data_IF_871537587524
#
_entry.id   IF_871537587524
#
_cell.length_a   1.000
_cell.length_b   1.000
_cell.length_c   1.000
_cell.angle_alpha   90.00
_cell.angle_beta   90.00
_cell.angle_gamma   90.00
#
_symmetry.space_group_name_H-M   'P 1'
#
loop_
_entity.id
_entity.type
_entity.pdbx_description
1 polymer ?
#
# COMPACT_ATOMS: atom_id res chain seq x y z
N UNK A 1 4.45 11.20 1.21
CA UNK A 1 3.05 10.88 0.50
C UNK A 1 2.25 10.66 1.93
N UNK A 2 1.09 11.75 1.70
CA UNK A 2 -0.01 11.32 2.72
C UNK A 2 -1.20 10.53 2.59
N UNK A 3 -1.98 10.02 3.35
CA UNK A 3 -2.63 8.93 3.64
C UNK A 3 -3.79 9.36 2.20
N UNK A 4 -4.03 10.92 2.80
CA UNK A 4 -5.15 11.29 1.61
C UNK A 4 -4.56 10.93 0.49
N UNK A 5 -3.18 11.16 0.22
CA UNK A 5 -3.03 11.57 -1.40
C UNK A 5 -3.05 10.17 -1.70
N UNK A 6 -3.06 9.45 -0.96
CA UNK A 6 -2.77 7.41 -1.79
C UNK A 6 -4.16 7.41 -1.79
N UNK A 7 -5.13 8.05 -0.86
CA UNK A 7 -6.85 7.59 -0.80
C UNK A 7 -7.38 8.23 -2.08
N UNK A 8 -6.59 9.25 -2.67
CA UNK A 8 -7.12 10.18 -4.06
C UNK A 8 -6.48 9.65 -5.35
N UNK A 9 -5.46 8.60 -5.06
CA UNK A 9 -4.65 8.17 -6.08
C UNK A 9 -6.15 7.11 -6.42
N UNK A 10 -5.77 6.38 -5.36
CA UNK A 10 -6.85 5.30 -5.51
C UNK A 10 -8.63 5.37 -5.77
N UNK A 11 -8.88 5.92 -6.07
CA UNK A 11 -9.98 6.97 -6.07
C UNK A 11 -10.24 6.70 -7.80
N UNK A 12 -8.98 6.76 -8.62
CA UNK A 12 -8.81 6.28 -9.74
C UNK A 12 -9.33 4.90 -10.33
N UNK A 13 -9.23 3.81 -9.36
CA UNK A 13 -9.22 2.42 -9.95
C UNK A 13 -10.77 2.49 -10.11
N UNK A 14 -10.98 1.65 -11.27
CA UNK A 14 -12.34 1.18 -11.85
C UNK A 14 -13.46 0.25 -11.19
N UNK A 15 -14.10 0.50 -10.40
CA UNK A 15 -15.05 -0.33 -9.74
C UNK A 15 -16.94 -0.91 -10.97
N UNK A 16 -17.15 -1.94 -10.28
CA UNK A 16 -18.27 -1.98 -11.57
C UNK A 16 -19.56 -1.38 -10.72
N UNK A 17 -20.97 -0.61 -11.26
CA UNK A 17 -21.70 -0.69 -10.58
C UNK A 17 -23.07 -0.70 -11.50
N UNK A 18 -23.90 -1.04 -10.54
CA UNK A 18 -25.50 -1.21 -11.15
C UNK A 18 -26.06 0.36 -11.15
N UNK A 19 -26.72 1.23 -12.49
CA UNK A 19 -26.93 1.84 -12.17
C UNK A 19 -28.97 2.02 -11.93
N UNK A 20 -29.26 2.84 -11.41
CA UNK A 20 -30.49 2.76 -11.22
C UNK A 20 -31.25 3.89 -12.40
N UNK A 21 -30.74 4.90 -13.31
CA UNK A 21 -30.91 5.47 -14.12
C UNK A 21 -30.33 5.51 -15.70
N UNK A 22 -31.03 6.29 -16.67
CA UNK A 22 -30.48 5.90 -17.67
C UNK A 22 -29.94 7.40 -18.22
N UNK A 23 -28.83 7.44 -19.07
CA UNK A 23 -27.52 8.32 -19.31
C UNK A 23 -26.73 8.47 -20.37
N UNK A 24 -26.92 9.09 -21.12
CA UNK A 24 -25.83 8.95 -22.17
C UNK A 24 -24.27 8.66 -21.95
N UNK A 25 -23.32 8.15 -22.41
CA UNK A 25 -21.84 8.55 -22.25
C UNK A 25 -21.18 9.58 -21.75
N UNK A 26 -20.48 10.18 -21.01
CA UNK A 26 -19.99 11.45 -20.76
C UNK A 26 -18.52 11.54 -21.07
N UNK A 27 -17.73 11.71 -22.27
CA UNK A 27 -16.43 12.21 -22.44
C UNK A 27 -15.94 13.01 -21.30
N UNK A 28 -14.70 12.45 -20.42
CA UNK A 28 -14.27 12.99 -19.34
C UNK A 28 -12.64 13.38 -20.48
N UNK A 29 -11.64 14.22 -19.23
CA UNK A 29 -10.94 14.60 -19.94
C UNK A 29 -9.59 13.09 -20.07
N UNK A 30 -9.57 11.90 -19.49
CA UNK A 30 -8.65 11.15 -19.28
C UNK A 30 -9.73 9.58 -19.72
N UNK A 31 -11.09 9.82 -19.39
CA UNK A 31 -11.92 8.53 -19.92
C UNK A 31 -13.23 9.16 -20.33
N UNK A 32 -13.95 7.72 -20.46
CA UNK A 32 -15.36 8.09 -21.39
C UNK A 32 -16.18 6.97 -20.15
N UNK A 33 -16.82 7.45 -19.30
CA UNK A 33 -18.05 6.80 -18.61
C UNK A 33 -19.44 6.59 -19.09
N UNK A 34 -19.78 5.68 -18.84
CA UNK A 34 -21.35 5.28 -19.50
C UNK A 34 -21.28 5.02 -20.61
N UNK A 35 -22.21 4.90 -21.52
CA UNK A 35 -23.79 4.80 -21.15
C UNK A 35 -24.10 4.25 -19.80
N UNK A 36 -25.13 4.70 -19.34
CA UNK A 36 -25.40 4.40 -18.23
C UNK A 36 -27.08 3.56 -18.22
N UNK A 37 -27.36 2.37 -18.40
CA UNK A 37 -28.58 2.01 -18.47
C UNK A 37 -29.17 1.12 -17.06
N UNK A 38 -30.14 1.26 -16.56
CA UNK A 38 -30.92 0.41 -15.35
C UNK A 38 -30.55 -0.56 -15.59
N UNK A 39 -30.20 -1.27 -14.22
CA UNK A 39 -29.88 -2.62 -14.05
C UNK A 39 -28.99 -3.57 -15.13
N UNK A 40 -28.07 -2.36 -16.27
CA UNK A 40 -27.04 -2.97 -16.36
C UNK A 40 -25.76 -2.64 -16.23
N UNK A 41 -24.71 -3.48 -15.69
CA UNK A 41 -24.11 -3.20 -15.22
C UNK A 41 -22.67 -2.49 -15.72
N UNK A 42 -21.64 -1.68 -15.31
CA UNK A 42 -21.18 -0.25 -16.28
C UNK A 42 -19.83 -0.14 -15.02
N UNK A 43 -18.71 -0.08 -15.82
CA UNK A 43 -17.23 0.23 -14.74
C UNK A 43 -17.64 1.48 -14.72
N UNK A 44 -17.09 1.93 -13.75
CA UNK A 44 -16.51 3.57 -13.68
C UNK A 44 -15.20 3.70 -12.55
N UNK A 45 -14.86 4.79 -12.38
CA UNK A 45 -13.60 4.91 -11.27
C UNK A 45 -14.82 4.80 -10.21
N UNK A 46 -13.80 4.58 -8.79
CA UNK A 46 -14.04 4.38 -8.30
C UNK A 46 -14.72 5.99 -7.01
N UNK A 47 -14.53 7.05 -7.15
CA UNK A 47 -14.55 8.37 -7.21
C UNK A 47 -16.25 8.48 -7.91
N UNK A 48 -16.57 8.22 -9.04
CA UNK A 48 -18.02 8.34 -9.73
C UNK A 48 -18.55 7.17 -9.16
N UNK A 49 -18.16 6.00 -9.05
CA UNK A 49 -19.12 4.69 -8.02
C UNK A 49 -19.58 5.93 -7.11
N UNK A 50 -18.92 6.44 -5.94
CA UNK A 50 -19.07 6.99 -4.59
C UNK A 50 -19.79 8.10 -4.49
N UNK A 51 -19.80 9.01 -5.93
CA UNK A 51 -20.76 9.58 -6.02
C UNK A 51 -22.20 9.70 -6.83
N UNK A 52 -21.68 8.97 -7.26
CA UNK A 52 -23.47 8.21 -7.70
C UNK A 52 -23.70 7.30 -6.56
N UNK A 53 -23.74 6.75 -5.99
CA UNK A 53 -23.57 6.21 -4.29
C UNK A 53 -23.99 6.74 -3.63
N UNK A 54 -23.72 7.79 -3.17
CA UNK A 54 -24.55 8.89 -2.17
C UNK A 54 -25.46 9.82 -2.68
N UNK A 55 -25.84 9.79 -4.06
CA UNK A 55 -27.03 10.11 -4.54
C UNK A 55 -28.24 9.09 -5.02
N UNK A 56 -27.59 7.84 -4.02
CA UNK A 56 -28.73 6.86 -4.26
C UNK A 56 -29.11 6.27 -5.69
N UNK A 57 -28.17 6.66 -6.58
CA UNK A 57 -28.29 6.21 -8.40
C UNK A 57 -27.99 4.88 -8.58
N UNK A 58 -27.16 4.58 -7.93
CA UNK A 58 -26.68 3.17 -8.12
C UNK A 58 -26.28 2.07 -7.16
N UNK A 59 -26.04 0.38 -7.36
CA UNK A 59 -25.62 -0.34 -6.19
C UNK A 59 -24.23 -0.43 -6.83
N UNK A 60 -22.81 -0.65 -5.83
CA UNK A 60 -22.12 -0.93 -5.95
C UNK A 60 -21.58 -2.34 -6.07
N UNK A 61 -20.90 -3.17 -7.28
CA UNK A 61 -20.95 -4.63 -7.14
C UNK A 61 -19.31 -4.36 -6.46
N UNK A 62 -19.28 -5.12 -5.05
CA UNK A 62 -18.10 -5.18 -4.04
C UNK A 62 -17.07 -6.31 -5.59
N UNK A 63 -15.29 -5.65 -5.17
CA UNK A 63 -14.73 -6.40 -6.35
C UNK A 63 -14.10 -7.92 -5.54
N UNK A 64 -14.33 -8.49 -7.00
CA UNK A 64 -13.94 -10.89 -6.63
C UNK A 64 -13.04 -10.60 -5.14
N UNK A 65 -11.58 -9.70 -5.20
CA UNK A 65 -11.15 -10.19 -3.94
C UNK A 65 -11.21 -9.58 -2.61
N UNK A 66 -12.58 -8.72 -2.82
CA UNK A 66 -13.34 -7.77 -1.34
C UNK A 66 -14.35 -8.92 -1.16
N UNK A 67 -13.92 -10.39 -0.88
CA UNK A 67 -14.77 -11.40 -0.16
C UNK A 67 -14.45 -11.86 1.20
N UNK A 68 -15.16 -12.52 1.84
CA UNK A 68 -14.50 -13.25 3.28
C UNK A 68 -13.51 -14.43 2.48
N UNK A 69 -14.24 -15.35 1.79
CA UNK A 69 -13.05 -16.49 1.33
C UNK A 69 -12.18 -16.03 0.51
N UNK A 70 -11.93 -15.25 -0.12
CA UNK A 70 -10.77 -14.42 -1.04
C UNK A 70 -9.67 -13.57 0.32
N UNK A 71 -10.40 -13.14 1.11
CA UNK A 71 -9.09 -12.05 2.01
C UNK A 71 -9.07 -13.22 3.15
N UNK A 72 -9.51 -14.16 3.56
CA UNK A 72 -8.86 -15.30 4.65
C UNK A 72 -8.08 -15.80 3.43
N UNK A 73 -8.48 -16.62 2.80
CA UNK A 73 -7.23 -17.31 1.84
C UNK A 73 -5.91 -15.95 1.64
N UNK A 74 -6.22 -15.12 1.35
CA UNK A 74 -4.96 -13.97 1.06
C UNK A 74 -4.27 -13.55 2.93
N UNK A 75 -5.10 -13.78 3.88
CA UNK A 75 -4.55 -14.41 4.74
C UNK A 75 -3.62 -15.28 5.74
N UNK A 76 -4.35 -16.22 5.42
CA UNK A 76 -3.46 -17.12 5.11
C UNK A 76 -2.57 -17.62 4.50
N UNK A 77 -2.05 -17.19 3.49
CA UNK A 77 -1.08 -17.25 2.87
C UNK A 77 0.06 -15.91 3.04
N UNK A 78 -0.42 -15.38 3.68
CA UNK A 78 0.48 -14.14 4.41
C UNK A 78 0.84 -14.78 5.75
N UNK A 79 0.09 -15.80 6.51
CA UNK A 79 0.76 -15.88 7.54
C UNK A 79 1.55 -17.33 7.30
N UNK A 80 1.32 -18.31 6.50
CA UNK A 80 2.64 -18.79 5.76
C UNK A 80 3.99 -18.74 5.80
N UNK A 81 3.62 -17.33 4.84
CA UNK A 81 5.36 -16.90 4.46
C UNK A 81 5.94 -16.02 5.31
N UNK A 82 7.27 -15.91 5.58
CA UNK A 82 7.85 -15.34 5.94
C UNK A 82 7.80 -13.87 5.66
N UNK A 83 8.04 -13.49 4.12
CA UNK A 83 7.73 -12.07 3.84
C UNK A 83 6.56 -11.77 3.48
N UNK A 84 6.27 -10.57 2.58
CA UNK A 84 5.22 -9.87 2.23
C UNK A 84 4.58 -10.77 1.23
N UNK A 85 3.47 -10.88 0.85
CA UNK A 85 2.87 -11.67 -0.25
C UNK A 85 2.26 -10.98 -1.52
N UNK A 86 1.91 -11.46 -2.65
CA UNK A 86 1.25 -10.57 -3.37
C UNK A 86 -0.25 -10.20 -3.08
N UNK A 87 -0.28 -8.32 -2.41
CA UNK A 87 -1.82 -8.16 -2.05
C UNK A 87 -2.98 -8.26 -2.96
N UNK A 88 -4.08 -8.09 -2.33
CA UNK A 88 -5.15 -8.83 -3.19
C UNK A 88 -5.79 -7.88 -4.37
N UNK A 89 -5.08 -6.38 -4.21
CA UNK A 89 -5.12 -5.33 -5.25
C UNK A 89 -3.75 -4.48 -4.38
N UNK A 90 -3.45 -3.89 -5.56
CA UNK A 90 -2.56 -2.37 -5.48
C UNK A 90 -3.07 -1.28 -4.01
N UNK A 91 -4.08 -0.78 -4.44
CA UNK A 91 -4.59 -0.40 -3.15
C UNK A 91 -6.21 -0.81 -2.47
N UNK A 92 -5.23 -2.00 -1.96
CA UNK A 92 -7.29 -2.94 -1.66
C UNK A 92 -7.77 -2.15 -0.05
N UNK A 93 -6.29 -1.47 0.50
CA UNK A 93 -6.97 -1.21 1.75
C UNK A 93 -8.05 0.04 1.58
N UNK A 94 -7.51 1.22 1.32
CA UNK A 94 -7.90 2.03 0.77
C UNK A 94 -9.42 2.11 0.03
N UNK A 95 -9.29 1.35 -1.21
CA UNK A 95 -10.79 0.85 -1.64
C UNK A 95 -11.41 0.39 -0.95
N UNK A 96 -11.42 -0.69 -0.01
CA UNK A 96 -11.71 -1.78 1.08
C UNK A 96 -13.12 -0.45 2.18
N UNK A 97 -11.59 0.47 2.69
CA UNK A 97 -12.13 1.68 3.08
C UNK A 97 -12.87 2.34 2.81
N UNK A 98 -12.81 3.29 1.42
CA UNK A 98 -13.91 4.03 0.93
C UNK A 98 -15.31 3.40 0.60
N UNK A 99 -15.14 1.83 0.34
CA UNK A 99 -16.66 0.84 -0.11
C UNK A 99 -17.16 0.63 1.40
N UNK A 100 -16.30 0.35 2.38
CA UNK A 100 -17.03 -0.04 3.44
C UNK A 100 -17.89 1.01 4.43
N UNK A 101 -16.89 2.36 3.98
CA UNK A 101 -17.64 3.60 4.65
C UNK A 101 -18.61 4.00 3.57
N UNK A 102 -19.28 4.05 2.41
CA UNK A 102 -20.00 4.66 1.61
C UNK A 102 -21.30 3.78 0.97
N UNK A 103 -21.01 2.15 0.88
CA UNK A 103 -21.51 1.41 0.24
C UNK A 103 -21.58 0.19 1.09
N UNK A 104 -21.46 0.15 2.23
CA UNK A 104 -21.52 -0.88 3.36
C UNK A 104 -23.27 -1.65 2.89
N UNK A 105 -24.34 -1.34 2.58
CA UNK A 105 -25.01 -2.01 2.28
C UNK A 105 -25.06 -3.12 0.97
N UNK A 106 -24.24 -2.73 0.30
CA UNK A 106 -23.92 -3.45 -0.89
C UNK A 106 -22.84 -4.23 -0.83
N UNK A 107 -21.99 -4.80 0.12
CA UNK A 107 -21.22 -5.64 0.76
C UNK A 107 -21.79 -6.85 1.82
N UNK A 108 -22.03 -8.10 1.46
CA UNK A 108 -22.32 -9.29 2.47
C UNK A 108 -21.35 -9.56 3.35
N UNK A 109 -21.70 -9.51 4.42
CA UNK A 109 -20.68 -9.67 5.83
C UNK A 109 -19.56 -8.33 5.99
N UNK A 110 -19.87 -7.15 5.67
CA UNK A 110 -19.16 -6.49 5.70
C UNK A 110 -18.43 -5.97 7.17
N UNK A 111 -19.11 -6.32 8.34
CA UNK A 111 -18.33 -6.25 9.40
C UNK A 111 -17.04 -7.59 9.64
N UNK A 112 -17.14 -8.57 9.12
CA UNK A 112 -16.21 -9.43 8.94
C UNK A 112 -14.79 -9.01 7.95
N UNK A 113 -15.04 -8.83 6.57
CA UNK A 113 -14.38 -7.87 5.63
C UNK A 113 -14.18 -7.12 6.46
N UNK A 114 -14.51 -6.23 6.64
CA UNK A 114 -13.90 -5.07 7.46
C UNK A 114 -12.74 -5.51 8.51
N UNK A 115 -12.74 -6.80 9.13
CA UNK A 115 -11.90 -7.17 10.20
C UNK A 115 -10.77 -7.43 9.52
N UNK A 116 -11.22 -9.13 8.77
CA UNK A 116 -10.27 -9.52 7.53
C UNK A 116 -9.40 -8.86 6.91
N UNK A 117 -9.44 -7.23 6.42
CA UNK A 117 -8.68 -6.38 5.74
C UNK A 117 -7.67 -6.22 6.58
N UNK A 118 -7.89 -5.14 7.91
CA UNK A 118 -7.65 -5.31 8.94
C UNK A 118 -6.51 -5.75 9.25
N UNK A 119 -6.62 -7.22 9.77
CA UNK A 119 -6.11 -8.10 9.96
C UNK A 119 -4.53 -8.24 9.10
N UNK A 120 -5.14 -8.13 7.62
CA UNK A 120 -4.43 -8.09 7.02
C UNK A 120 -3.18 -7.09 6.98
N UNK A 121 -3.75 -5.91 6.91
CA UNK A 121 -3.29 -4.90 6.91
C UNK A 121 -2.01 -4.85 8.04
N UNK A 122 -2.36 -5.52 8.92
CA UNK A 122 -1.60 -5.61 10.16
C UNK A 122 -0.42 -6.54 10.53
N UNK A 123 -0.91 -7.62 10.02
CA UNK A 123 0.47 -8.66 9.42
C UNK A 123 1.27 -8.41 8.67
N UNK A 124 0.58 -7.40 7.44
CA UNK A 124 1.91 -6.90 6.19
C UNK A 124 2.57 -5.74 6.47
N UNK A 125 1.95 -4.84 7.31
CA UNK A 125 2.70 -3.38 8.04
C UNK A 125 3.58 -4.36 9.30
N UNK A 126 3.19 -5.47 10.12
CA UNK A 126 4.21 -6.12 10.73
C UNK A 126 5.58 -6.83 10.05
N UNK A 127 5.36 -7.26 9.22
CA UNK A 127 6.28 -8.37 8.56
C UNK A 127 7.25 -7.06 7.75
N UNK A 128 6.71 -5.88 7.20
CA UNK A 128 7.57 -4.67 6.77
C UNK A 128 8.86 -4.18 7.77
N UNK A 129 8.02 -3.92 9.17
CA UNK A 129 8.64 -3.25 10.26
C UNK A 129 9.34 -4.37 10.90
N UNK A 130 9.57 -5.72 10.64
CA UNK A 130 10.30 -6.57 11.21
C UNK A 130 11.63 -6.56 10.49
N UNK A 131 11.36 -6.47 8.79
CA UNK A 131 12.06 -6.59 7.90
C UNK A 131 13.29 -5.36 7.95
N UNK A 132 12.49 -4.26 8.26
CA UNK A 132 12.98 -3.04 8.36
C UNK A 132 14.14 -2.63 9.25
N UNK A 133 13.97 -2.94 10.44
CA UNK A 133 14.66 -3.88 11.80
C UNK A 133 15.45 -4.61 11.59
N UNK A 134 15.31 -5.90 10.96
CA UNK A 134 16.65 -6.44 10.40
C UNK A 134 17.28 -6.16 9.65
N UNK A 135 17.34 -5.17 8.58
CA UNK A 135 17.93 -4.29 7.72
C UNK A 135 19.03 -3.82 8.11
N UNK A 136 18.34 -2.46 9.62
CA UNK A 136 19.06 -1.97 10.09
C UNK A 136 20.02 -2.86 10.96
N UNK A 137 19.87 -3.77 11.94
CA UNK A 137 20.97 -5.05 12.48
C UNK A 137 21.83 -5.27 12.15
N UNK A 138 21.20 -5.78 10.56
CA UNK A 138 22.55 -6.61 9.64
C UNK A 138 23.55 -5.81 9.54
N UNK A 139 23.63 -4.26 9.28
CA UNK A 139 24.84 -3.77 8.69
C UNK A 139 24.50 -3.65 7.05
N UNK A 140 23.65 -4.02 6.42
CA UNK A 140 23.29 -4.30 4.80
C UNK A 140 23.63 -2.99 4.44
N UNK A 141 23.86 -2.54 3.26
CA UNK A 141 23.76 -1.26 2.66
C UNK A 141 22.28 -1.17 1.59
N UNK A 142 21.91 -2.47 1.08
CA UNK A 142 20.83 -2.38 0.43
C UNK A 142 19.87 -3.62 0.76
N UNK A 143 18.49 -3.08 0.61
CA UNK A 143 17.06 -4.01 0.88
C UNK A 143 16.38 -4.05 -0.15
N UNK A 144 16.17 -5.11 -0.64
CA UNK A 144 14.59 -5.82 -1.83
C UNK A 144 13.55 -5.70 -0.78
N UNK A 145 12.42 -4.43 -1.30
CA UNK A 145 11.51 -4.68 -0.69
C UNK A 145 10.48 -5.04 -1.98
N UNK A 146 9.67 -6.30 -1.51
CA UNK A 146 9.09 -6.44 -2.84
C UNK A 146 7.53 -6.66 -2.23
N UNK A 147 6.59 -6.62 -3.29
CA UNK A 147 4.97 -7.22 -2.68
C UNK A 147 4.19 -6.02 -1.60
N UNK A 148 4.92 -5.32 -1.75
CA UNK A 148 4.35 -4.05 -0.45
C UNK A 148 3.36 -3.13 -1.36
N UNK A 149 2.30 -2.72 -1.03
CA UNK A 149 1.37 -1.78 -1.48
C UNK A 149 2.11 0.07 -1.34
N UNK A 150 1.63 1.06 -1.75
CA UNK A 150 1.98 2.34 -1.62
C UNK A 150 1.56 2.56 -0.24
N UNK A 151 0.47 2.42 0.16
CA UNK A 151 -0.15 3.00 2.05
C UNK A 151 1.05 2.34 3.12
N UNK A 152 1.15 0.74 2.63
CA UNK A 152 2.18 -0.29 3.61
C UNK A 152 3.28 0.89 3.21
N UNK A 153 4.26 1.18 2.54
CA UNK A 153 5.58 1.79 2.66
C UNK A 153 5.18 2.97 3.33
N UNK A 154 4.11 4.09 2.99
CA UNK A 154 4.06 5.11 3.51
C UNK A 154 3.96 5.15 5.11
N UNK A 155 3.31 4.37 5.42
CA UNK A 155 3.77 4.13 7.11
C UNK A 155 4.74 4.16 7.94
N UNK A 156 6.20 4.03 6.99
CA UNK A 156 7.56 3.80 7.88
C UNK A 156 8.13 5.17 7.03
N UNK A 157 8.05 5.40 5.56
CA UNK A 157 8.64 5.71 4.90
C UNK A 157 9.52 7.22 5.55
N UNK A 158 8.90 8.11 5.54
CA UNK A 158 9.65 9.56 6.35
C UNK A 158 10.54 8.91 7.57
N UNK A 159 9.97 8.44 8.34
CA UNK A 159 10.69 7.76 9.56
C UNK A 159 11.77 6.81 9.40
N UNK A 160 11.95 5.86 8.16
CA UNK A 160 12.86 5.03 8.03
C UNK A 160 13.99 5.51 7.24
N UNK A 161 13.74 6.20 6.13
CA UNK A 161 14.72 7.53 4.80
C UNK A 161 15.37 8.17 6.11
N UNK A 162 14.69 8.83 6.89
CA UNK A 162 15.48 9.81 7.31
C UNK A 162 16.70 9.20 8.51
N UNK A 163 15.88 8.33 9.32
CA UNK A 163 16.92 7.10 10.04
C UNK A 163 18.24 7.24 9.22
N UNK A 164 17.96 6.73 8.50
CA UNK A 164 18.92 5.64 7.71
C UNK A 164 19.82 6.43 7.01
N UNK A 165 19.63 7.54 6.40
CA UNK A 165 20.21 8.97 5.79
C UNK A 165 21.75 9.49 7.37
N UNK A 166 20.77 9.73 8.13
CA UNK A 166 21.78 9.88 9.70
C UNK A 166 22.39 8.42 9.68
N UNK A 167 22.11 7.58 9.83
CA UNK A 167 22.77 6.21 9.72
C UNK A 167 24.33 6.13 8.97
N UNK A 168 23.62 6.68 7.80
CA UNK A 168 24.80 6.42 6.92
C UNK A 168 26.13 7.89 6.98
N UNK A 169 25.42 8.85 7.28
CA UNK A 169 26.65 9.70 7.80
C UNK A 169 27.36 9.10 8.67
N UNK A 170 26.90 8.62 9.98
CA UNK A 170 27.20 8.40 10.80
C UNK A 170 28.22 7.32 10.65
N UNK A 171 28.20 6.17 9.57
CA UNK A 171 28.97 5.42 9.18
C UNK A 171 30.44 5.88 8.12
N UNK A 172 29.63 6.92 7.71
CA UNK A 172 31.19 7.68 6.79
C UNK A 172 31.68 8.41 7.39
N UNK A 173 31.34 8.63 8.55
CA UNK A 173 32.27 9.66 9.80
C UNK A 173 33.23 8.05 10.17
N UNK A 174 32.64 7.35 10.85
CA UNK A 174 33.47 6.14 11.38
C UNK A 174 34.29 5.82 10.31
N UNK A 175 34.22 5.40 9.22
CA UNK A 175 35.21 4.88 8.22
C UNK A 175 36.46 5.30 8.17
N UNK A 176 35.96 7.30 7.97
CA UNK A 176 37.59 8.36 7.97
C UNK A 176 37.90 8.18 9.05
N UNK A 177 37.73 7.79 10.32
CA UNK A 177 38.39 8.26 11.60
C UNK A 177 39.80 6.95 11.75
N UNK A 178 38.81 5.65 11.39
CA UNK A 178 39.54 4.40 11.45
C UNK A 178 40.74 4.52 10.56
N UNK A 179 40.32 5.02 9.04
CA UNK A 179 41.30 5.28 8.07
C UNK A 179 42.70 5.96 8.22
N UNK A 180 42.17 7.06 9.23
CA UNK A 180 43.03 8.05 9.76
C UNK A 180 44.06 7.19 10.92
N UNK A 181 43.60 6.56 12.01
CA UNK A 181 44.26 5.92 12.66
C UNK A 181 45.65 5.09 12.08
N UNK A 182 45.03 4.24 10.57
CA UNK A 182 45.99 3.37 10.33
C UNK A 182 47.49 3.99 9.08
N UNK A 183 46.88 5.04 8.79
CA UNK A 183 47.41 5.96 8.15
C UNK A 183 48.45 6.41 9.35
N UNK A 184 48.74 6.72 10.28
CA UNK A 184 49.49 7.44 11.23
C UNK A 184 50.43 5.99 11.67
N UNK A 185 49.65 4.76 11.93
CA UNK A 185 50.40 4.03 12.17
C UNK A 185 51.57 3.72 11.24
N UNK A 186 50.86 3.56 10.02
CA UNK A 186 52.10 3.20 9.00
C UNK A 186 53.54 4.62 8.66
N UNK A 187 53.31 5.45 9.15
CA UNK A 187 53.56 6.21 9.27
C UNK A 187 55.22 6.75 10.46
N UNK A 188 54.97 6.24 11.13
CA UNK A 188 56.04 5.55 12.55
C UNK A 188 57.17 4.28 12.20
N UNK A 189 56.46 3.50 11.45
CA UNK A 189 57.53 2.76 10.76
C UNK A 189 58.59 2.16 9.75
N UNK A 190 58.88 3.96 9.52
CA UNK A 190 60.17 3.90 8.44
C UNK A 190 60.72 5.02 8.72
N UNK A 191 61.38 4.53 9.95
CA UNK A 191 62.99 5.09 10.53
C UNK A 191 63.42 4.25 11.23
N UNK A 192 64.53 3.34 10.62
CA UNK A 192 65.69 2.98 10.82
C UNK A 192 66.43 1.83 10.14
N UNK A 193 66.90 2.59 9.15
CA UNK A 193 68.16 2.20 8.29
C UNK A 193 69.45 2.34 8.54
#
# INVERSE_FOLDING_TARGET
MDPNELEFLAEGEFVTIVPRFRMESIDLMECQIGPFYPNIPTEVPLWTALYLRQQQKCRIVPPSWLSVARLSEFKEVEELNTGCTAPPHSHYAEVATLLLQHALEDIPNHEQIRTLVKDLWDARVGKFVASANNFILSGASTARVSQLTSLELATARNLLTNCLDQLAALRAVRQRVVGVSDLSQSSMSVSDA
#
